data_IF_232075180062
#
_entry.id   IF_232075180062
#
_cell.length_a   1.000
_cell.length_b   1.000
_cell.length_c   1.000
_cell.angle_alpha   90.00
_cell.angle_beta   90.00
_cell.angle_gamma   90.00
#
_symmetry.space_group_name_H-M   'P 1'
#
loop_
_entity.id
_entity.type
_entity.pdbx_description
1 polymer ?
#
# COMPACT_ATOMS: atom_id res chain seq x y z
N UNK A 1 -14.18 -4.50 9.96
CA UNK A 1 -13.71 -5.44 8.34
C UNK A 1 -13.55 -6.54 8.24
N UNK A 2 -12.97 -7.53 7.20
CA UNK A 2 -12.49 -8.89 6.74
C UNK A 2 -11.42 -8.87 7.26
N UNK A 3 -10.23 -7.27 7.27
CA UNK A 3 -9.14 -7.34 7.43
C UNK A 3 -8.77 -7.41 9.27
N UNK A 4 -9.55 -6.52 9.63
CA UNK A 4 -9.39 -6.88 11.24
C UNK A 4 -9.43 -7.74 11.85
N UNK A 5 -10.58 -8.70 11.19
CA UNK A 5 -11.42 -9.36 11.88
C UNK A 5 -10.15 -10.70 11.57
N UNK A 6 -9.92 -11.00 10.56
CA UNK A 6 -8.71 -11.83 10.17
C UNK A 6 -7.72 -11.75 11.23
N UNK A 7 -6.54 -10.43 11.01
CA UNK A 7 -5.50 -10.31 12.19
C UNK A 7 -6.08 -10.69 13.24
N UNK A 8 -7.18 -10.64 13.86
CA UNK A 8 -7.61 -10.64 15.51
C UNK A 8 -7.62 -12.10 15.73
N UNK A 9 -7.91 -12.85 14.92
CA UNK A 9 -7.94 -14.08 14.47
C UNK A 9 -6.68 -14.93 14.63
N UNK A 10 -5.75 -14.17 13.70
CA UNK A 10 -4.20 -14.82 13.61
C UNK A 10 -3.60 -14.17 15.41
N UNK A 11 -3.97 -13.02 15.93
CA UNK A 11 -3.21 -12.81 17.16
C UNK A 11 -3.74 -13.95 18.30
N UNK A 12 -4.91 -14.26 18.02
CA UNK A 12 -5.42 -14.92 19.17
C UNK A 12 -5.30 -16.30 19.34
N UNK A 13 -4.30 -16.85 17.91
CA UNK A 13 -3.92 -18.29 17.65
C UNK A 13 -2.37 -18.40 17.97
N UNK A 14 -1.69 -16.69 18.23
CA UNK A 14 -0.21 -16.48 18.55
C UNK A 14 0.52 -17.09 17.11
N UNK A 15 -0.04 -16.64 15.82
CA UNK A 15 0.69 -17.13 14.61
C UNK A 15 0.67 -15.47 13.87
N UNK A 16 2.10 -15.34 13.57
CA UNK A 16 2.72 -14.12 12.40
C UNK A 16 2.42 -14.53 11.09
N UNK A 17 0.78 -14.41 11.14
CA UNK A 17 0.53 -14.87 9.21
C UNK A 17 0.72 -13.25 8.48
N UNK A 18 1.63 -12.80 7.23
CA UNK A 18 1.37 -11.86 6.77
C UNK A 18 -0.15 -11.93 5.95
N UNK A 19 -0.76 -10.43 5.97
CA UNK A 19 -1.74 -10.46 5.15
C UNK A 19 -1.74 -9.22 3.88
N UNK A 20 -1.58 -9.64 2.85
CA UNK A 20 -1.89 -8.92 1.60
C UNK A 20 -3.10 -8.64 0.96
N UNK A 21 -3.26 -7.37 0.92
CA UNK A 21 -4.58 -6.86 -0.17
C UNK A 21 -4.13 -6.27 -1.35
N UNK A 22 -4.61 -7.40 -1.88
CA UNK A 22 -4.55 -6.87 -3.71
C UNK A 22 -5.25 -6.41 -4.26
N UNK A 23 -4.77 -4.89 -4.75
CA UNK A 23 -5.73 -4.04 -5.38
C UNK A 23 -6.41 -3.66 -4.26
N UNK A 24 -7.07 -2.20 -5.35
CA UNK A 24 -7.23 -0.70 -4.23
C UNK A 24 -6.35 -0.11 -3.62
N UNK A 25 -5.26 -0.20 -3.78
CA UNK A 25 -4.34 0.04 -2.64
C UNK A 25 -4.00 1.52 -3.50
N UNK A 26 -4.15 2.62 -2.92
CA UNK A 26 -3.38 4.16 -3.05
C UNK A 26 -4.01 4.98 -2.01
N UNK A 27 -3.56 6.26 -1.79
CA UNK A 27 -3.41 7.32 -0.97
C UNK A 27 -4.81 7.51 -0.06
N UNK A 28 -5.45 7.25 -0.41
CA UNK A 28 -7.19 7.19 0.20
C UNK A 28 -7.21 5.90 1.16
N UNK A 29 -6.92 4.75 0.68
CA UNK A 29 -7.43 3.17 0.92
C UNK A 29 -5.56 2.40 1.70
N UNK A 30 -4.68 3.09 1.63
CA UNK A 30 -3.59 2.26 2.30
C UNK A 30 -3.32 2.59 3.81
N UNK A 31 -3.18 4.15 4.05
CA UNK A 31 -3.55 4.20 5.81
C UNK A 31 -4.42 3.58 6.50
N UNK A 32 -6.20 3.14 5.65
CA UNK A 32 -6.85 2.15 6.49
C UNK A 32 -6.93 0.77 6.08
N UNK A 33 -5.83 0.49 5.75
CA UNK A 33 -5.65 -1.14 4.74
C UNK A 33 -4.54 -1.03 5.86
N UNK A 34 -3.62 -0.75 6.22
CA UNK A 34 -2.43 -0.64 7.20
C UNK A 34 -3.35 -0.56 8.93
N UNK A 35 -4.20 0.59 8.97
CA UNK A 35 -4.68 0.18 10.37
C UNK A 35 -5.50 -0.91 10.71
N UNK A 36 -6.26 -1.67 9.76
CA UNK A 36 -7.04 -2.95 9.96
C UNK A 36 -6.00 -3.94 9.90
N UNK A 37 -5.05 -3.69 9.62
CA UNK A 37 -3.43 -4.86 9.49
C UNK A 37 -3.34 -5.20 8.84
N UNK A 38 -3.02 -5.20 8.02
CA UNK A 38 -2.54 -5.67 6.40
C UNK A 38 -1.10 -5.42 6.62
N UNK A 39 -0.31 -6.08 6.20
CA UNK A 39 1.12 -5.83 6.12
C UNK A 39 1.98 -6.16 5.00
N UNK A 40 1.31 -6.39 3.67
CA UNK A 40 1.62 -6.46 2.23
C UNK A 40 0.73 -5.80 1.67
N UNK A 41 0.99 -4.90 0.39
CA UNK A 41 0.43 -4.27 -0.18
C UNK A 41 0.84 -4.07 -1.80
N UNK A 42 -0.39 -4.76 -3.08
CA UNK A 42 -0.20 -4.65 -3.94
C UNK A 42 -0.86 -3.20 -4.89
N UNK A 43 -0.02 -2.55 -5.05
CA UNK A 43 -0.24 -1.47 -5.43
C UNK A 43 -0.07 -1.04 -7.45
N UNK A 44 -0.97 -1.14 -8.37
CA UNK A 44 -0.74 -1.11 -9.43
C UNK A 44 -0.76 0.51 -9.69
N UNK A 45 -1.85 1.10 -10.15
CA UNK A 45 -2.22 2.52 -11.02
C UNK A 45 -2.21 3.04 -9.79
N UNK A 46 -1.62 3.06 -8.46
CA UNK A 46 -1.04 4.02 -7.55
C UNK A 46 0.28 4.00 -8.02
N UNK A 47 1.34 3.26 -8.66
CA UNK A 47 2.75 3.28 -8.71
C UNK A 47 2.88 3.43 -9.91
N UNK A 48 2.59 2.21 -10.86
CA UNK A 48 2.32 2.78 -12.00
C UNK A 48 1.40 3.97 -13.08
N UNK A 49 1.30 4.88 -13.21
CA UNK A 49 0.64 6.54 -13.35
C UNK A 49 0.93 6.66 -14.72
N UNK A 50 1.30 6.45 -15.38
CA UNK A 50 2.31 6.42 -16.80
C UNK A 50 0.77 6.03 -17.89
N UNK A 51 -0.21 7.02 -18.65
CA UNK A 51 -1.23 6.41 -19.37
C UNK A 51 -0.61 6.55 -20.99
N UNK A 52 -1.60 5.00 -21.19
CA UNK A 52 -1.76 5.14 -22.57
C UNK A 52 -1.43 6.46 -23.75
N UNK A 53 -0.56 6.69 -23.84
CA UNK A 53 -0.23 7.79 -25.09
C UNK A 53 0.85 8.85 -25.00
N UNK A 54 1.12 8.59 -23.56
CA UNK A 54 2.26 9.51 -22.86
C UNK A 54 3.84 9.09 -22.95
N UNK A 55 4.12 9.78 -23.12
CA UNK A 55 5.71 9.50 -23.18
C UNK A 55 6.76 10.61 -21.87
N UNK A 56 7.55 9.92 -21.16
CA UNK A 56 8.99 9.83 -20.91
C UNK A 56 9.99 9.76 -20.42
N UNK A 57 10.80 10.60 -20.81
CA UNK A 57 12.50 9.43 -20.56
C UNK A 57 12.24 8.15 -18.74
N UNK A 58 12.97 7.56 -19.45
CA UNK A 58 13.50 6.17 -18.71
C UNK A 58 13.64 6.96 -17.31
N UNK A 59 14.57 8.11 -17.17
CA UNK A 59 14.73 8.80 -15.39
C UNK A 59 13.99 9.40 -15.14
N UNK A 60 12.57 9.94 -15.75
CA UNK A 60 11.96 10.53 -15.06
C UNK A 60 10.42 10.14 -14.64
N UNK A 61 10.41 8.35 -15.31
CA UNK A 61 9.66 7.56 -15.09
C UNK A 61 10.00 6.75 -14.26
N UNK A 62 11.72 6.63 -13.71
CA UNK A 62 11.82 5.88 -12.80
C UNK A 62 11.70 6.23 -11.06
N UNK A 63 12.21 8.06 -11.55
CA UNK A 63 11.85 9.17 -10.20
C UNK A 63 10.39 8.85 -10.11
N UNK A 64 9.17 8.92 -11.08
CA UNK A 64 7.65 9.22 -10.60
C UNK A 64 7.32 7.91 -9.97
N UNK A 65 8.26 6.55 -10.13
CA UNK A 65 7.18 5.72 -9.57
C UNK A 65 8.33 5.65 -8.50
N UNK A 66 9.37 5.92 -7.75
CA UNK A 66 10.02 6.09 -6.37
C UNK A 66 9.13 6.75 -5.62
N UNK A 67 8.69 7.97 -6.53
CA UNK A 67 8.09 9.27 -5.57
C UNK A 67 6.82 8.57 -5.31
N UNK A 68 6.00 8.07 -6.17
CA UNK A 68 4.74 7.07 -5.70
C UNK A 68 4.84 6.25 -4.75
N UNK A 69 5.60 5.11 -4.74
CA UNK A 69 6.39 4.25 -3.61
C UNK A 69 6.85 5.08 -2.14
N UNK A 70 7.04 5.92 -2.19
CA UNK A 70 7.87 6.70 -0.95
C UNK A 70 5.92 8.00 -0.77
N UNK A 71 5.83 7.94 -1.32
CA UNK A 71 4.40 8.44 -0.58
C UNK A 71 2.76 7.64 0.22
N UNK A 72 2.91 6.52 -1.01
CA UNK A 72 2.09 5.47 -0.68
C UNK A 72 3.00 4.95 0.79
N UNK A 73 3.75 5.15 1.27
CA UNK A 73 4.56 4.20 2.10
C UNK A 73 4.16 5.38 3.63
N UNK A 74 4.89 6.96 3.36
CA UNK A 74 4.27 8.00 4.12
C UNK A 74 3.18 7.80 4.49
N UNK A 75 2.52 7.65 3.91
CA UNK A 75 0.26 7.95 4.03
C UNK A 75 0.58 7.02 4.97
N UNK A 76 1.14 5.22 4.39
CA UNK A 76 0.38 4.03 4.91
C UNK A 76 1.05 4.66 6.63
N UNK A 77 2.50 5.02 6.61
CA UNK A 77 3.16 5.08 8.19
C UNK A 77 2.32 6.30 8.80
N UNK A 78 1.87 7.17 8.29
CA UNK A 78 1.64 8.70 9.13
C UNK A 78 1.25 8.67 10.63
N UNK A 79 0.45 7.46 11.04
CA UNK A 79 0.09 7.76 12.59
C UNK A 79 1.12 6.90 13.46
N UNK A 80 2.17 6.65 12.63
CA UNK A 80 3.26 6.12 13.79
C UNK A 80 4.44 7.11 13.79
N UNK A 81 4.69 8.26 13.47
CA UNK A 81 5.17 9.28 13.27
C UNK A 81 4.52 10.51 14.60
N UNK A 82 3.96 10.11 15.14
CA UNK A 82 3.59 10.90 16.31
C UNK A 82 4.23 10.24 17.53
#
# INVERSE_FOLDING_TARGET
DKISSLRQRLQDRGMDIPIQVDGGINLKTIASAYRAGTTHFVAGSAVFTLKPGESMSEEELLETYRNNISDLKKEATKDLMV
#
